data_IF_855321414588
#
_entry.id   IF_855321414588
#
_cell.length_a   1.000
_cell.length_b   1.000
_cell.length_c   1.000
_cell.angle_alpha   90.00
_cell.angle_beta   90.00
_cell.angle_gamma   90.00
#
_symmetry.space_group_name_H-M   'P 1'
#
loop_
_entity.id
_entity.type
_entity.pdbx_description
1 polymer ?
#
# COMPACT_ATOMS: atom_id res chain seq x y z
N UNK A 1 68.68 -75.72 16.74
CA UNK A 1 70.64 -75.85 15.54
C UNK A 1 69.95 -74.64 14.02
N UNK A 2 70.99 -73.50 13.87
CA UNK A 2 70.54 -73.14 13.20
C UNK A 2 69.78 -73.07 12.12
N UNK A 3 69.71 -71.43 11.61
CA UNK A 3 70.35 -70.98 10.76
C UNK A 3 69.63 -69.75 10.37
N UNK A 4 69.67 -68.19 10.51
CA UNK A 4 70.11 -66.90 9.89
C UNK A 4 69.52 -67.25 8.16
N UNK A 5 69.00 -65.66 7.86
CA UNK A 5 69.28 -65.29 6.53
C UNK A 5 67.99 -64.42 6.14
N UNK A 6 68.39 -62.92 6.61
CA UNK A 6 68.69 -62.18 5.23
C UNK A 6 67.89 -62.11 3.93
N UNK A 7 66.73 -60.70 4.06
CA UNK A 7 66.09 -60.66 3.16
C UNK A 7 65.63 -59.05 3.10
N UNK A 8 66.01 -57.94 2.27
CA UNK A 8 65.83 -56.97 1.89
C UNK A 8 64.32 -56.58 2.06
N UNK A 9 64.16 -55.35 2.70
CA UNK A 9 62.70 -54.96 2.03
C UNK A 9 63.26 -53.57 1.23
N UNK A 10 62.01 -53.63 0.33
CA UNK A 10 61.97 -52.60 -0.98
C UNK A 10 60.72 -51.89 -1.05
N UNK A 11 60.93 -50.59 -0.57
CA UNK A 11 60.24 -49.31 -0.33
C UNK A 11 58.12 -49.69 -1.17
N UNK A 12 57.32 -49.53 -0.20
CA UNK A 12 56.31 -49.53 -1.00
C UNK A 12 55.37 -48.30 -0.12
N UNK A 13 55.30 -46.97 -0.49
CA UNK A 13 54.29 -46.37 -0.11
C UNK A 13 53.32 -46.01 -0.15
N UNK A 14 52.40 -46.62 0.82
CA UNK A 14 50.87 -46.70 0.55
C UNK A 14 49.77 -45.38 0.88
N UNK A 15 50.25 -44.26 0.04
CA UNK A 15 49.02 -43.04 0.14
C UNK A 15 47.65 -43.24 0.66
N UNK A 16 47.34 -43.81 1.55
CA UNK A 16 45.81 -43.07 1.80
C UNK A 16 44.97 -42.32 1.21
N UNK A 17 44.55 -42.41 0.20
CA UNK A 17 43.98 -41.14 -0.43
C UNK A 17 42.46 -41.51 -0.21
N UNK A 18 41.52 -40.62 0.82
CA UNK A 18 40.39 -40.48 0.57
C UNK A 18 39.13 -41.26 1.59
N UNK A 19 39.13 -40.74 2.81
CA UNK A 19 37.38 -40.88 2.88
C UNK A 19 36.85 -39.92 3.92
N UNK A 20 37.62 -38.25 3.78
CA UNK A 20 37.35 -37.67 4.48
C UNK A 20 35.78 -36.25 3.77
N UNK A 21 35.33 -36.78 2.77
CA UNK A 21 34.61 -36.40 2.45
C UNK A 21 32.78 -36.83 2.83
N UNK A 22 32.53 -37.84 3.55
CA UNK A 22 31.38 -38.31 3.73
C UNK A 22 31.66 -37.78 5.24
N UNK A 23 32.10 -37.72 6.12
CA UNK A 23 31.87 -37.36 7.55
C UNK A 23 31.82 -35.95 7.74
N UNK A 24 32.13 -35.12 6.57
CA UNK A 24 31.87 -33.38 6.48
C UNK A 24 30.31 -33.33 6.04
N UNK A 25 30.22 -34.11 5.06
CA UNK A 25 28.59 -34.17 5.01
C UNK A 25 27.93 -34.32 6.05
N UNK A 26 27.97 -35.80 6.42
CA UNK A 26 27.15 -36.33 7.19
C UNK A 26 27.71 -35.68 8.50
N UNK A 27 28.06 -34.41 9.07
CA UNK A 27 28.18 -33.35 10.20
C UNK A 27 27.07 -32.17 10.09
N UNK A 28 27.39 -31.92 8.45
CA UNK A 28 26.62 -30.88 7.62
C UNK A 28 25.42 -30.83 8.11
N UNK A 29 24.64 -32.26 7.74
CA UNK A 29 23.53 -32.73 7.65
C UNK A 29 22.83 -32.69 8.77
N UNK A 30 23.94 -33.50 9.58
CA UNK A 30 23.32 -33.59 11.22
C UNK A 30 22.93 -32.16 11.90
N UNK A 31 24.06 -30.92 11.37
CA UNK A 31 24.12 -29.30 11.78
C UNK A 31 23.01 -28.66 11.20
N UNK A 32 22.66 -29.02 9.66
CA UNK A 32 21.58 -28.89 9.41
C UNK A 32 20.09 -28.99 9.68
N UNK A 33 20.55 -30.71 10.08
CA UNK A 33 18.99 -31.57 10.67
C UNK A 33 18.43 -30.75 12.38
N UNK A 34 19.76 -30.67 12.95
CA UNK A 34 19.67 -30.24 14.17
C UNK A 34 19.48 -28.47 14.60
N UNK A 35 20.06 -27.86 13.29
CA UNK A 35 19.01 -26.83 13.31
C UNK A 35 18.30 -26.70 13.19
N UNK A 36 17.01 -27.27 11.70
CA UNK A 36 15.73 -27.58 11.57
C UNK A 36 15.04 -28.07 12.39
N UNK A 37 15.78 -28.97 13.09
CA UNK A 37 15.32 -29.53 14.63
C UNK A 37 14.56 -28.75 15.60
N UNK A 38 15.60 -27.93 15.54
CA UNK A 38 15.65 -26.68 16.94
C UNK A 38 14.79 -25.48 16.48
N UNK A 39 14.71 -25.41 15.38
CA UNK A 39 13.58 -24.21 14.51
C UNK A 39 12.41 -24.58 14.58
N UNK A 40 11.88 -26.05 13.97
CA UNK A 40 10.96 -26.15 14.37
C UNK A 40 10.19 -26.90 15.25
N UNK A 41 10.97 -27.11 16.20
CA UNK A 41 10.31 -27.49 17.63
C UNK A 41 9.42 -26.29 18.37
N UNK A 42 9.81 -25.29 18.41
CA UNK A 42 9.53 -24.20 18.98
C UNK A 42 8.33 -23.85 18.00
N UNK A 43 8.12 -23.33 16.67
CA UNK A 43 7.42 -23.09 15.13
C UNK A 43 6.02 -24.07 15.98
N UNK A 44 6.45 -25.54 16.37
CA UNK A 44 4.97 -26.66 16.52
C UNK A 44 4.19 -25.95 17.30
N UNK A 45 5.03 -25.45 18.51
CA UNK A 45 4.58 -24.97 20.03
C UNK A 45 3.57 -23.77 19.57
N UNK A 46 3.74 -22.59 18.74
CA UNK A 46 3.11 -21.57 18.52
C UNK A 46 2.50 -22.06 17.38
N UNK A 47 2.36 -22.73 16.61
CA UNK A 47 1.26 -22.65 15.56
C UNK A 47 -0.23 -22.67 16.00
N UNK A 48 -0.67 -23.17 16.97
CA UNK A 48 -2.16 -23.05 17.57
C UNK A 48 -2.28 -21.34 18.04
N UNK A 49 -1.07 -20.31 18.79
CA UNK A 49 -1.32 -19.23 18.62
C UNK A 49 -1.20 -18.46 17.51
N UNK A 50 -0.35 -18.67 16.41
CA UNK A 50 -0.20 -18.28 14.67
C UNK A 50 -1.93 -18.24 14.23
N UNK A 51 -2.28 -19.49 14.43
CA UNK A 51 -3.68 -19.74 14.27
C UNK A 51 -4.41 -18.51 14.56
N UNK A 52 -4.89 -18.19 15.84
CA UNK A 52 -5.56 -17.52 16.81
C UNK A 52 -5.58 -16.41 16.34
N UNK A 53 -4.66 -15.29 16.22
CA UNK A 53 -3.79 -14.38 15.72
C UNK A 53 -4.36 -14.15 14.52
N UNK A 54 -4.03 -15.04 13.47
CA UNK A 54 -3.99 -14.79 12.16
C UNK A 54 -5.76 -14.85 11.87
N UNK A 55 -6.68 -15.33 12.52
CA UNK A 55 -8.16 -14.69 12.66
C UNK A 55 -8.54 -14.11 13.12
N UNK A 56 -7.59 -13.43 14.33
CA UNK A 56 -7.87 -12.23 15.25
C UNK A 56 -7.74 -10.93 14.39
N UNK A 57 -6.83 -11.04 13.15
CA UNK A 57 -6.42 -9.90 12.64
C UNK A 57 -7.23 -9.88 11.22
N UNK A 58 -7.85 -11.26 10.90
CA UNK A 58 -8.20 -11.04 9.93
C UNK A 58 -9.55 -10.55 10.25
N UNK A 59 -10.58 -11.20 11.24
CA UNK A 59 -11.74 -10.07 12.00
C UNK A 59 -11.17 -8.72 12.29
N UNK A 60 -10.12 -8.05 12.89
CA UNK A 60 -9.82 -6.87 12.74
C UNK A 60 -9.92 -6.06 11.54
N UNK A 61 -9.08 -6.58 10.29
CA UNK A 61 -8.98 -5.97 8.81
C UNK A 61 -9.94 -6.21 8.37
N UNK A 62 -10.99 -6.91 8.40
CA UNK A 62 -12.53 -7.41 7.66
C UNK A 62 -11.81 -7.99 6.45
N UNK A 63 -11.01 -8.89 6.74
CA UNK A 63 -10.30 -9.80 5.68
C UNK A 63 -11.07 -11.23 5.87
N UNK A 64 -11.93 -11.66 6.57
CA UNK A 64 -13.11 -12.79 7.05
C UNK A 64 -13.40 -13.16 5.22
N UNK A 65 -13.87 -14.10 5.20
CA UNK A 65 -14.48 -14.70 4.20
C UNK A 65 -15.99 -14.28 4.08
N UNK A 66 -16.30 -14.09 5.15
CA UNK A 66 -17.96 -14.47 6.00
C UNK A 66 -18.07 -12.52 6.24
N UNK A 67 -17.96 -11.56 5.56
CA UNK A 67 -18.07 -10.26 6.09
C UNK A 67 -19.00 -10.17 7.27
N UNK A 68 -20.01 -10.47 7.57
CA UNK A 68 -21.39 -10.67 8.11
C UNK A 68 -21.07 -11.05 9.85
N UNK A 69 -20.07 -11.40 9.85
CA UNK A 69 -19.41 -11.85 11.16
C UNK A 69 -19.35 -10.66 11.91
N UNK A 70 -18.74 -9.14 11.18
CA UNK A 70 -18.21 -8.35 11.31
C UNK A 70 -19.09 -7.60 11.80
N UNK A 71 -20.29 -7.28 10.95
CA UNK A 71 -21.28 -6.95 10.91
C UNK A 71 -22.33 -6.87 12.10
N UNK A 72 -22.30 -8.04 12.56
CA UNK A 72 -23.04 -8.58 13.74
C UNK A 72 -22.24 -7.89 14.52
N UNK A 73 -20.76 -8.30 14.95
CA UNK A 73 -20.25 -7.60 16.08
C UNK A 73 -20.47 -6.24 16.15
N UNK A 74 -20.66 -5.40 14.85
CA UNK A 74 -20.92 -4.13 15.33
C UNK A 74 -22.55 -3.92 15.53
N UNK A 75 -23.33 -4.57 15.27
CA UNK A 75 -24.41 -4.69 15.81
C UNK A 75 -24.58 -4.87 17.13
N UNK A 76 -23.94 -5.78 17.76
CA UNK A 76 -24.07 -6.60 18.73
C UNK A 76 -23.67 -5.13 19.54
N UNK A 77 -22.22 -4.60 19.23
CA UNK A 77 -21.79 -3.16 19.80
C UNK A 77 -22.38 -1.66 19.98
N UNK A 78 -23.32 -1.74 18.95
CA UNK A 78 -24.41 -0.94 19.28
C UNK A 78 -25.60 -1.65 19.96
N UNK A 79 -25.89 -2.24 20.12
CA UNK A 79 -26.92 -2.87 21.11
C UNK A 79 -26.63 -2.55 22.60
N UNK A 80 -25.40 -2.65 23.00
CA UNK A 80 -24.17 -2.91 24.02
C UNK A 80 -24.79 -1.36 24.32
N UNK A 81 -23.71 -0.13 23.43
CA UNK A 81 -23.99 1.48 23.74
C UNK A 81 -25.18 2.08 24.00
N UNK A 82 -26.20 1.25 22.91
CA UNK A 82 -27.32 1.96 23.28
C UNK A 82 -28.37 1.47 24.83
N UNK A 83 -28.03 0.48 25.40
CA UNK A 83 -28.33 0.16 26.52
C UNK A 83 -27.94 0.90 27.31
N UNK A 84 -27.05 1.59 27.54
CA UNK A 84 -26.29 2.18 28.80
C UNK A 84 -27.25 3.00 29.69
N UNK A 85 -28.52 3.74 29.25
CA UNK A 85 -29.09 4.19 30.02
C UNK A 85 -30.14 3.00 30.75
N UNK A 86 -30.84 3.08 31.54
CA UNK A 86 -31.71 2.52 32.57
C UNK A 86 -31.18 1.39 33.52
N UNK A 87 -32.53 0.75 33.93
CA UNK A 87 -32.33 -0.57 34.78
C UNK A 87 -32.22 -1.67 33.76
N UNK A 88 -32.38 -1.55 32.85
CA UNK A 88 -31.96 -2.76 31.63
C UNK A 88 -30.29 -2.66 31.78
N UNK A 89 -29.36 -1.80 32.09
CA UNK A 89 -28.46 -1.79 32.26
C UNK A 89 -27.36 -3.27 33.09
N UNK A 90 -28.32 -3.66 34.42
CA UNK A 90 -27.94 -4.66 35.28
C UNK A 90 -28.16 -5.59 34.75
N UNK A 91 -29.19 -5.81 33.88
CA UNK A 91 -29.29 -7.15 33.54
C UNK A 91 -28.59 -7.63 32.08
N UNK A 92 -29.15 -6.56 30.85
CA UNK A 92 -28.23 -6.52 29.20
C UNK A 92 -27.04 -6.92 29.77
N UNK A 93 -25.90 -6.04 30.10
CA UNK A 93 -25.03 -5.97 29.77
C UNK A 93 -24.16 -7.07 30.69
N UNK A 94 -24.35 -7.85 31.67
CA UNK A 94 -23.82 -8.88 32.52
C UNK A 94 -24.37 -10.48 31.37
N UNK A 95 -25.74 -10.15 30.95
CA UNK A 95 -26.02 -11.30 29.96
C UNK A 95 -24.71 -11.73 28.98
N UNK A 96 -24.98 -10.24 27.94
CA UNK A 96 -24.03 -9.87 26.54
C UNK A 96 -22.41 -10.34 27.02
N UNK A 97 -21.92 -9.80 28.27
CA UNK A 97 -20.48 -10.31 28.75
C UNK A 97 -20.84 -11.89 28.71
N UNK A 98 -21.53 -12.42 29.67
CA UNK A 98 -21.48 -13.70 29.88
C UNK A 98 -21.54 -14.37 28.34
N UNK A 99 -22.61 -14.27 27.89
CA UNK A 99 -22.49 -15.27 26.19
C UNK A 99 -21.43 -14.62 25.64
N UNK A 100 -20.53 -12.92 25.52
CA UNK A 100 -19.57 -13.19 25.04
C UNK A 100 -18.26 -13.23 25.21
N UNK A 101 -18.03 -13.87 26.37
CA UNK A 101 -17.02 -14.78 27.09
C UNK A 101 -17.11 -16.04 26.56
N UNK A 102 -18.39 -16.70 26.54
CA UNK A 102 -18.83 -18.31 26.13
C UNK A 102 -18.21 -18.18 25.04
N UNK A 103 -18.67 -17.46 24.16
CA UNK A 103 -18.32 -17.67 22.80
C UNK A 103 -17.31 -17.28 22.30
N UNK A 104 -15.77 -16.46 23.24
CA UNK A 104 -15.25 -16.22 23.04
C UNK A 104 -13.95 -17.32 23.20
N UNK A 105 -14.53 -18.08 24.61
CA UNK A 105 -13.62 -19.24 25.14
C UNK A 105 -14.16 -20.73 24.18
N UNK A 106 -15.54 -20.63 24.02
CA UNK A 106 -15.34 -21.86 22.12
C UNK A 106 -14.95 -21.50 21.54
N UNK A 107 -14.75 -20.29 20.74
CA UNK A 107 -13.93 -20.04 19.61
C UNK A 107 -12.53 -20.67 19.81
N UNK A 108 -11.68 -20.33 21.05
CA UNK A 108 -10.08 -20.30 21.24
C UNK A 108 -10.51 -22.07 21.06
N UNK A 109 -10.95 -22.54 22.36
CA UNK A 109 -11.19 -23.82 21.83
C UNK A 109 -11.01 -24.53 21.39
N UNK A 110 -12.37 -24.00 20.12
CA UNK A 110 -12.25 -24.98 18.91
C UNK A 110 -11.01 -24.99 17.94
N UNK A 111 -10.17 -23.52 18.41
CA UNK A 111 -9.21 -23.60 17.56
C UNK A 111 -8.46 -24.24 17.61
N UNK A 112 -8.13 -24.48 19.00
CA UNK A 112 -7.26 -25.09 19.89
C UNK A 112 -7.13 -26.56 19.24
N UNK A 113 -8.68 -27.06 19.88
CA UNK A 113 -8.59 -28.35 19.34
C UNK A 113 -8.44 -28.70 17.89
N UNK A 114 -8.75 -27.73 16.68
CA UNK A 114 -8.78 -28.05 15.72
C UNK A 114 -7.40 -28.32 15.22
N UNK A 115 -6.15 -27.14 15.41
CA UNK A 115 -5.03 -27.50 15.23
C UNK A 115 -4.45 -28.49 15.71
N UNK A 116 -4.68 -28.95 17.12
CA UNK A 116 -3.99 -29.97 17.86
C UNK A 116 -4.77 -31.47 17.18
N UNK A 117 -5.40 -31.85 16.74
CA UNK A 117 -6.23 -32.60 15.55
C UNK A 117 -5.50 -33.10 14.56
N UNK A 118 -5.74 -31.56 13.72
CA UNK A 118 -5.01 -31.44 12.54
C UNK A 118 -3.22 -31.99 12.35
N UNK A 119 -2.55 -32.00 13.61
CA UNK A 119 -1.44 -31.70 13.93
C UNK A 119 -1.72 -33.80 14.26
N UNK A 120 -2.00 -34.20 14.57
CA UNK A 120 -2.22 -35.60 15.36
C UNK A 120 -2.65 -36.20 13.60
N UNK A 121 -3.39 -36.10 13.03
CA UNK A 121 -3.67 -36.70 11.39
C UNK A 121 -2.62 -36.65 10.67
N UNK A 122 -1.88 -35.65 10.46
CA UNK A 122 -0.94 -35.07 9.74
C UNK A 122 0.30 -36.38 9.76
N UNK A 123 0.37 -36.14 11.28
CA UNK A 123 1.49 -36.85 12.45
C UNK A 123 0.89 -39.16 11.96
N UNK A 124 -0.08 -39.16 11.26
CA UNK A 124 -0.21 -40.91 11.50
C UNK A 124 -0.21 -40.45 9.72
N UNK A 125 -0.58 -39.66 9.37
CA UNK A 125 -0.82 -40.63 7.24
C UNK A 125 0.45 -40.05 6.63
N UNK A 126 1.64 -40.09 6.88
CA UNK A 126 2.77 -39.54 6.14
C UNK A 126 3.98 -39.48 6.51
N UNK A 127 4.82 -40.73 6.01
CA UNK A 127 5.83 -40.82 5.99
C UNK A 127 7.07 -39.97 5.58
N UNK A 128 8.32 -39.46 5.77
CA UNK A 128 8.96 -38.51 5.47
C UNK A 128 8.57 -37.74 4.14
N UNK A 129 8.02 -36.18 4.78
CA UNK A 129 7.87 -35.10 4.15
C UNK A 129 7.63 -33.96 4.64
N UNK A 130 8.68 -32.45 5.01
CA UNK A 130 8.40 -31.49 5.48
C UNK A 130 7.52 -30.45 5.13
N UNK A 131 5.90 -31.12 5.04
CA UNK A 131 4.89 -30.25 4.88
C UNK A 131 4.27 -29.56 6.14
N UNK A 132 4.30 -29.98 7.24
CA UNK A 132 3.43 -28.87 8.02
C UNK A 132 4.12 -27.51 8.53
N UNK A 133 5.68 -27.32 7.91
CA UNK A 133 6.20 -26.34 8.19
C UNK A 133 5.74 -25.13 7.10
N UNK A 134 5.16 -25.66 5.86
CA UNK A 134 5.06 -24.70 5.16
C UNK A 134 3.72 -23.87 4.84
N UNK A 135 2.86 -24.99 5.54
CA UNK A 135 1.26 -24.30 5.99
C UNK A 135 1.65 -22.95 7.19
N UNK A 136 2.50 -23.29 7.98
CA UNK A 136 2.75 -22.32 8.89
C UNK A 136 3.28 -21.34 8.40
N UNK A 137 4.29 -21.20 7.75
CA UNK A 137 4.81 -20.12 7.11
C UNK A 137 4.20 -19.23 6.35
N UNK A 138 3.20 -20.35 5.55
CA UNK A 138 2.16 -19.42 4.46
C UNK A 138 0.60 -19.13 5.37
N UNK A 139 0.67 -18.95 6.63
CA UNK A 139 0.04 -18.97 7.62
C UNK A 139 0.61 -17.34 8.30
N UNK A 140 1.89 -17.66 8.41
CA UNK A 140 2.97 -16.66 9.01
C UNK A 140 2.75 -15.28 7.66
N UNK A 141 3.21 -15.72 6.70
CA UNK A 141 3.40 -14.69 5.40
C UNK A 141 1.93 -14.03 5.52
N UNK A 142 1.08 -14.88 5.54
CA UNK A 142 -0.60 -13.88 5.40
C UNK A 142 -0.69 -12.97 6.80
N UNK A 143 -0.63 -13.42 7.99
CA UNK A 143 -0.67 -12.30 9.12
C UNK A 143 0.44 -11.56 8.89
N UNK A 144 2.01 -11.26 8.63
CA UNK A 144 2.83 -10.32 8.39
C UNK A 144 2.23 -9.72 6.86
N UNK A 145 1.36 -9.80 5.62
CA UNK A 145 1.12 -9.19 4.96
C UNK A 145 -0.24 -8.58 5.39
N UNK A 146 -1.60 -9.13 6.84
CA UNK A 146 -2.25 -8.51 7.11
C UNK A 146 -1.90 -7.30 8.25
N UNK A 147 -0.96 -7.62 8.69
CA UNK A 147 -0.43 -6.57 9.35
C UNK A 147 0.49 -5.92 8.71
N UNK A 148 1.60 -6.09 8.00
CA UNK A 148 1.32 -4.46 6.69
C UNK A 148 0.42 -4.10 6.56
N UNK A 149 -0.97 -4.20 5.61
CA UNK A 149 -2.16 -3.96 5.07
C UNK A 149 -2.27 -2.98 6.59
N UNK A 150 -2.76 -3.50 7.46
CA UNK A 150 -2.88 -2.79 8.86
C UNK A 150 -2.05 -1.57 9.18
N UNK A 151 -1.09 -1.40 9.38
CA UNK A 151 0.31 -0.26 9.27
C UNK A 151 -0.05 0.55 8.05
N UNK A 152 -0.04 -0.01 6.97
CA UNK A 152 -0.06 0.83 5.78
C UNK A 152 -0.66 2.11 5.89
N UNK A 153 -1.92 1.85 6.78
CA UNK A 153 -3.42 3.02 6.93
C UNK A 153 -2.23 4.03 7.79
N UNK A 154 -1.51 4.22 8.36
CA UNK A 154 -1.26 4.64 9.04
C UNK A 154 -0.01 5.71 7.99
N UNK A 155 0.06 7.08 7.77
CA UNK A 155 0.30 7.67 7.32
C UNK A 155 2.06 7.67 7.39
N UNK A 156 2.67 7.51 6.76
CA UNK A 156 4.40 7.71 7.25
C UNK A 156 4.42 9.00 7.16
N UNK A 157 4.35 9.67 8.29
CA UNK A 157 4.88 11.07 8.73
C UNK A 157 6.65 11.37 9.31
N UNK A 158 7.17 12.12 8.63
CA UNK A 158 8.15 13.00 8.74
C UNK A 158 8.28 13.14 10.14
N UNK A 159 9.36 13.28 10.99
CA UNK A 159 9.88 14.12 11.99
C UNK A 159 9.43 15.20 12.14
N UNK A 160 9.21 16.36 11.15
CA UNK A 160 8.65 17.53 10.88
C UNK A 160 7.13 17.84 10.44
N UNK A 161 6.53 16.95 10.16
CA UNK A 161 5.15 16.44 9.78
C UNK A 161 4.49 16.06 11.49
N UNK A 162 5.21 15.40 12.47
CA UNK A 162 4.92 14.85 13.47
C UNK A 162 4.79 16.01 14.73
N UNK A 163 5.63 16.52 14.19
CA UNK A 163 6.02 18.11 15.29
C UNK A 163 4.97 19.30 14.93
N UNK A 164 4.64 19.07 13.57
CA UNK A 164 3.60 19.88 13.29
C UNK A 164 2.09 19.82 13.41
N UNK A 165 2.25 17.93 12.93
CA UNK A 165 0.50 17.52 14.15
C UNK A 165 0.51 17.72 15.73
N UNK A 166 1.71 17.60 16.10
CA UNK A 166 1.90 17.51 17.77
C UNK A 166 1.34 19.07 18.22
N UNK A 167 1.91 20.05 17.71
CA UNK A 167 1.36 21.73 17.78
C UNK A 167 0.13 21.87 17.54
N UNK A 168 -0.29 21.51 16.50
CA UNK A 168 -1.77 21.44 15.81
C UNK A 168 -2.88 20.83 16.95
N UNK A 169 -2.28 19.45 17.48
CA UNK A 169 -3.50 19.14 18.17
C UNK A 169 -3.43 19.61 19.64
N UNK A 170 -2.59 20.15 20.01
CA UNK A 170 -2.35 20.90 21.30
C UNK A 170 -3.33 22.49 20.92
N UNK A 171 -2.95 23.02 20.34
CA UNK A 171 -3.80 24.20 20.04
C UNK A 171 -5.22 23.86 19.78
N UNK A 172 -5.65 22.97 18.97
CA UNK A 172 -6.76 22.46 18.94
C UNK A 172 -7.56 21.77 20.25
N UNK A 173 -6.38 21.54 21.28
CA UNK A 173 -7.63 20.44 21.84
C UNK A 173 -8.55 21.08 22.65
N UNK A 174 -8.32 22.73 23.41
CA UNK A 174 -9.62 23.40 24.15
C UNK A 174 -10.41 23.45 23.14
N UNK A 175 -10.83 23.46 21.92
CA UNK A 175 -11.76 23.53 20.96
C UNK A 175 -11.94 22.10 20.86
N UNK A 176 -11.28 20.87 20.69
CA UNK A 176 -12.25 19.95 20.68
C UNK A 176 -12.93 19.71 22.05
N UNK A 177 -12.44 19.58 23.41
CA UNK A 177 -13.28 19.84 24.63
C UNK A 177 -13.96 20.06 24.93
N UNK A 178 -14.39 21.61 24.67
CA UNK A 178 -15.72 22.27 23.99
C UNK A 178 -16.93 21.91 23.86
N UNK A 179 -16.32 21.70 22.30
CA UNK A 179 -17.43 20.98 21.37
C UNK A 179 -17.76 19.84 21.57
N UNK A 180 -16.82 18.89 22.47
CA UNK A 180 -16.99 17.58 22.89
C UNK A 180 -18.19 17.74 24.21
N UNK A 181 -17.79 18.87 25.19
CA UNK A 181 -18.61 18.77 26.38
C UNK A 181 -20.06 19.57 26.13
N UNK A 182 -20.20 20.04 24.90
CA UNK A 182 -21.26 20.85 24.75
C UNK A 182 -21.94 19.82 23.76
N UNK A 183 -21.45 19.61 22.32
CA UNK A 183 -22.66 19.00 21.72
C UNK A 183 -23.03 17.79 21.53
N UNK A 184 -21.98 16.42 22.40
CA UNK A 184 -21.78 15.29 22.66
C UNK A 184 -22.35 14.92 23.89
N UNK A 185 -23.64 14.24 24.10
CA UNK A 185 -23.76 13.12 25.29
C UNK A 185 -22.65 12.12 24.96
N UNK A 186 -22.63 11.65 26.25
CA UNK A 186 -20.92 10.53 26.41
C UNK A 186 -21.49 9.70 25.35
N UNK A 187 -23.01 8.93 25.71
CA UNK A 187 -23.48 8.31 24.85
C UNK A 187 -23.18 8.29 22.95
N UNK A 188 -23.66 9.07 22.41
CA UNK A 188 -23.28 9.68 21.18
C UNK A 188 -21.43 9.18 20.77
N UNK A 189 -20.94 9.75 21.63
CA UNK A 189 -19.70 10.15 21.77
C UNK A 189 -18.78 8.45 21.20
N UNK A 190 -19.75 7.80 22.59
CA UNK A 190 -18.97 6.18 22.34
C UNK A 190 -19.99 5.37 21.04
N UNK A 191 -20.54 5.45 20.50
CA UNK A 191 -21.33 5.14 19.61
C UNK A 191 -21.04 5.47 18.37
N UNK A 192 -20.62 6.26 17.81
CA UNK A 192 -19.91 7.16 16.78
C UNK A 192 -18.52 6.63 16.34
N UNK A 193 -17.82 7.00 17.70
CA UNK A 193 -16.73 6.77 17.70
C UNK A 193 -16.34 5.03 17.87
N UNK A 194 -17.22 4.26 18.38
CA UNK A 194 -16.96 2.86 18.64
C UNK A 194 -16.97 2.06 17.10
N UNK A 195 -17.74 2.76 16.58
CA UNK A 195 -18.76 2.18 15.13
C UNK A 195 -17.56 2.80 14.09
N UNK A 196 -16.73 4.01 14.48
CA UNK A 196 -15.95 4.42 13.19
C UNK A 196 -14.42 3.61 13.25
N UNK A 197 -14.31 3.88 14.88
CA UNK A 197 -13.14 2.67 14.93
C UNK A 197 -13.18 1.11 14.69
N UNK A 198 -14.18 0.79 14.84
CA UNK A 198 -14.91 -0.89 14.61
C UNK A 198 -14.90 -1.14 13.02
N UNK A 199 -15.46 -0.19 12.20
CA UNK A 199 -15.37 -0.04 10.54
C UNK A 199 -14.03 0.47 10.24
N UNK A 200 -13.25 1.24 10.88
CA UNK A 200 -11.65 1.31 10.18
C UNK A 200 -11.40 0.73 8.94
N UNK A 201 -10.94 -0.66 9.44
CA UNK A 201 -10.75 -1.15 8.04
C UNK A 201 -11.82 -1.81 7.11
N UNK A 202 -13.25 -1.89 7.48
CA UNK A 202 -13.66 -2.36 6.65
C UNK A 202 -13.43 -1.85 4.92
N UNK A 203 -13.72 -2.66 4.24
CA UNK A 203 -13.51 -2.29 2.29
C UNK A 203 -14.52 -1.12 2.04
N UNK A 204 -15.49 -0.59 2.89
CA UNK A 204 -16.92 0.11 2.64
C UNK A 204 -16.56 1.36 3.41
N UNK A 205 -15.88 1.18 4.45
CA UNK A 205 -15.17 2.57 4.55
C UNK A 205 -13.85 3.09 4.38
N UNK A 206 -13.31 2.40 3.86
CA UNK A 206 -11.84 2.45 2.50
C UNK A 206 -12.40 3.45 1.68
N UNK A 207 -13.72 2.44 0.69
CA UNK A 207 -14.52 3.44 -0.34
C UNK A 207 -15.13 5.09 0.15
N UNK A 208 -15.40 4.85 0.92
CA UNK A 208 -16.06 6.10 1.62
C UNK A 208 -15.05 7.46 1.80
N UNK A 209 -13.87 6.61 2.57
CA UNK A 209 -12.90 7.74 2.62
C UNK A 209 -12.91 8.21 1.36
N UNK A 210 -11.97 7.29 0.98
CA UNK A 210 -11.67 7.57 -0.42
C UNK A 210 -12.36 8.77 -1.32
N UNK A 211 -13.71 8.25 -1.16
CA UNK A 211 -15.16 9.27 -2.10
C UNK A 211 -14.76 10.69 -1.58
N UNK A 212 -14.28 10.83 -0.01
CA UNK A 212 -14.65 12.05 0.95
C UNK A 212 -13.59 12.25 0.37
N UNK A 213 -12.35 12.40 0.55
CA UNK A 213 -11.27 12.62 0.06
C UNK A 213 -11.00 13.55 -1.18
N UNK A 214 -11.64 12.91 -2.00
CA UNK A 214 -11.96 13.44 -3.81
C UNK A 214 -12.29 14.93 -3.41
N UNK A 215 -12.87 15.28 -2.17
CA UNK A 215 -13.56 17.10 -2.07
C UNK A 215 -12.79 17.81 -1.70
N UNK A 216 -12.31 18.79 -2.72
CA UNK A 216 -11.65 20.07 -2.12
C UNK A 216 -11.77 20.55 -0.74
N UNK A 217 -12.69 20.02 -0.31
CA UNK A 217 -13.67 21.01 1.09
C UNK A 217 -13.29 20.71 2.06
N UNK A 218 -12.93 18.90 2.07
CA UNK A 218 -12.55 17.71 3.03
C UNK A 218 -11.09 18.18 2.84
N UNK A 219 -10.36 18.46 2.05
CA UNK A 219 -8.14 18.61 2.03
C UNK A 219 -8.26 20.21 2.58
N UNK A 220 -9.17 21.14 2.82
CA UNK A 220 -8.95 22.42 3.33
C UNK A 220 -9.49 22.53 4.52
N UNK A 221 -10.00 21.63 4.69
CA UNK A 221 -10.46 21.18 5.96
C UNK A 221 -9.56 20.49 7.35
N UNK A 222 -8.98 19.90 6.33
CA UNK A 222 -8.22 18.03 6.95
C UNK A 222 -6.78 19.70 7.05
N UNK A 223 -5.75 20.27 6.07
CA UNK A 223 -4.99 20.92 6.81
C UNK A 223 -5.53 22.03 7.79
N UNK A 224 -6.44 22.59 7.61
CA UNK A 224 -6.56 23.75 8.91
C UNK A 224 -6.75 22.57 9.66
N UNK A 225 -7.58 21.71 10.43
CA UNK A 225 -7.24 20.71 11.48
C UNK A 225 -6.08 20.71 11.94
N UNK A 226 -5.22 19.77 11.25
CA UNK A 226 -4.08 19.34 11.10
C UNK A 226 -2.73 19.79 11.21
N UNK A 227 -3.44 21.06 11.22
CA UNK A 227 -1.79 21.99 10.24
C UNK A 227 -0.79 21.39 9.14
N UNK A 228 -0.92 20.34 8.71
CA UNK A 228 -0.35 19.33 7.57
C UNK A 228 -0.43 20.20 6.11
N UNK A 229 0.64 20.27 5.47
CA UNK A 229 0.27 21.17 4.11
C UNK A 229 0.06 19.79 3.27
N UNK A 230 -1.49 19.07 2.96
CA UNK A 230 -1.63 18.80 2.04
C UNK A 230 -1.90 19.15 1.03
N UNK A 231 -0.97 18.73 -0.27
CA UNK A 231 -0.95 19.52 -0.90
C UNK A 231 -2.21 19.75 -1.85
N UNK A 232 -2.93 21.09 -2.01
CA UNK A 232 -4.29 21.23 -2.35
C UNK A 232 -4.28 21.26 -3.95
N UNK A 233 -3.30 21.15 -4.57
CA UNK A 233 -2.92 20.92 -5.89
C UNK A 233 -2.15 19.63 -5.94
N UNK A 234 -2.51 18.62 -6.75
CA UNK A 234 -1.54 17.16 -6.73
C UNK A 234 0.15 17.65 -7.34
N UNK A 235 0.12 18.57 -7.23
CA UNK A 235 1.63 19.15 -8.09
C UNK A 235 2.07 20.42 -7.30
N UNK A 236 2.65 19.98 -5.68
CA UNK A 236 3.73 20.18 -5.28
C UNK A 236 5.05 19.17 -5.29
N UNK A 237 5.61 20.00 -6.40
CA UNK A 237 7.10 18.80 -6.65
C UNK A 237 7.74 19.30 -5.23
N UNK A 238 8.30 18.24 -4.09
CA UNK A 238 9.24 18.55 -3.51
C UNK A 238 11.30 18.66 -4.24
N UNK A 239 11.63 19.23 -4.69
CA UNK A 239 12.77 19.60 -5.36
C UNK A 239 13.97 18.82 -4.79
N UNK A 240 13.58 18.41 -3.44
CA UNK A 240 14.49 18.09 -3.00
C UNK A 240 14.61 16.57 -2.85
N UNK A 241 13.45 15.94 -3.44
CA UNK A 241 13.45 14.38 -3.19
C UNK A 241 13.30 13.66 -5.04
N UNK A 242 14.05 13.10 -5.33
CA UNK A 242 13.96 12.33 -6.70
C UNK A 242 13.50 11.33 -7.08
N UNK A 243 12.75 11.00 -5.84
CA UNK A 243 12.17 9.66 -5.62
C UNK A 243 10.56 9.91 -4.94
N UNK A 244 9.66 10.85 -5.25
CA UNK A 244 8.77 11.22 -5.41
C UNK A 244 7.56 11.01 -5.99
N UNK A 245 6.86 10.31 -6.05
CA UNK A 245 5.94 9.36 -6.93
C UNK A 245 5.77 10.68 -7.95
N UNK A 246 6.40 10.07 -9.42
CA UNK A 246 5.84 10.86 -10.36
C UNK A 246 4.80 11.18 -10.81
N UNK A 247 3.89 12.18 -10.40
CA UNK A 247 2.39 12.36 -10.44
C UNK A 247 2.48 11.90 -11.98
N UNK A 248 1.16 11.49 -12.50
CA UNK A 248 0.98 10.86 -13.83
C UNK A 248 1.07 12.02 -14.65
N UNK A 249 0.90 13.16 -14.32
CA UNK A 249 0.93 14.73 -15.46
C UNK A 249 2.24 14.81 -16.04
N UNK A 250 3.42 14.58 -15.02
CA UNK A 250 4.74 15.03 -15.77
C UNK A 250 6.09 13.96 -15.01
N UNK A 251 7.06 14.23 -15.50
CA UNK A 251 8.61 13.15 -15.05
C UNK A 251 9.68 14.42 -15.67
N UNK A 252 10.06 14.42 -14.11
CA UNK A 252 10.48 15.70 -13.65
C UNK A 252 12.33 15.28 -13.61
N UNK A 253 12.94 15.67 -14.14
CA UNK A 253 14.57 15.15 -14.04
C UNK A 253 15.22 16.74 -13.75
N UNK A 254 16.29 16.79 -12.73
CA UNK A 254 17.03 17.66 -12.46
C UNK A 254 18.36 17.75 -13.52
N UNK A 255 18.27 19.13 -13.75
CA UNK A 255 19.36 19.43 -15.05
C UNK A 255 20.60 20.13 -14.21
N UNK A 256 20.73 20.77 -13.36
CA UNK A 256 21.65 21.23 -13.14
C UNK A 256 21.18 22.43 -11.90
N UNK A 257 22.15 22.90 -11.14
CA UNK A 257 22.29 24.34 -9.86
C UNK A 257 22.99 24.54 -10.60
N UNK A 258 22.63 26.28 -11.02
CA UNK A 258 23.98 27.14 -11.15
C UNK A 258 23.69 28.07 -10.19
N UNK A 259 24.02 28.78 -9.56
CA UNK A 259 24.28 30.16 -8.64
C UNK A 259 23.12 30.73 -7.96
N UNK A 260 22.65 30.01 -7.28
CA UNK A 260 21.13 30.37 -6.56
C UNK A 260 19.99 30.18 -7.57
N UNK A 261 20.09 29.39 -8.58
CA UNK A 261 18.73 29.15 -9.75
C UNK A 261 18.70 27.30 -9.71
N UNK A 262 17.60 26.46 -9.29
CA UNK A 262 17.45 25.62 -9.49
C UNK A 262 16.76 25.15 -11.18
N UNK A 263 17.55 24.35 -12.08
CA UNK A 263 16.40 23.96 -13.16
C UNK A 263 16.33 22.47 -13.43
N UNK A 264 15.27 22.94 -13.54
CA UNK A 264 14.13 21.31 -13.64
C UNK A 264 13.89 21.22 -15.15
N UNK A 265 14.05 19.83 -15.56
CA UNK A 265 13.50 19.35 -17.11
C UNK A 265 12.36 18.60 -16.26
N UNK A 266 11.26 19.43 -16.79
CA UNK A 266 9.92 18.98 -16.82
C UNK A 266 9.37 18.34 -17.83
N UNK A 267 9.02 17.13 -18.31
CA UNK A 267 7.98 16.55 -19.50
C UNK A 267 6.90 16.04 -19.35
N UNK A 268 6.10 16.85 -19.67
CA UNK A 268 4.43 16.81 -19.78
C UNK A 268 3.90 15.73 -20.64
N UNK A 269 3.03 15.24 -20.15
CA UNK A 269 2.20 14.29 -20.89
C UNK A 269 1.01 14.34 -20.97
N UNK A 270 0.36 14.28 -22.27
CA UNK A 270 -1.24 14.77 -22.65
C UNK A 270 -1.87 13.90 -23.46
N UNK A 271 -3.05 13.65 -23.46
CA UNK A 271 -3.88 12.39 -24.11
C UNK A 271 -4.65 13.34 -24.89
N UNK A 272 -4.70 12.99 -26.27
CA UNK A 272 -4.95 13.38 -27.26
C UNK A 272 -6.51 12.60 -27.68
N UNK A 273 -7.39 12.21 -27.33
CA UNK A 273 -8.71 11.51 -27.58
C UNK A 273 -10.04 12.22 -28.99
N UNK A 274 -9.95 10.83 -29.43
CA UNK A 274 -10.99 10.79 -30.32
C UNK A 274 -12.16 9.44 -30.19
N UNK A 275 -12.99 9.95 -31.37
CA UNK A 275 -14.33 8.55 -31.01
C UNK A 275 -14.58 8.66 -32.47
N UNK A 276 -15.17 7.53 -32.98
CA UNK A 276 -15.16 7.01 -33.90
C UNK A 276 -16.76 7.15 -34.15
N UNK A 277 -17.21 7.73 -35.59
CA UNK A 277 -18.65 8.03 -36.05
C UNK A 277 -18.95 7.23 -37.30
N UNK A 278 -19.80 6.70 -37.32
CA UNK A 278 -20.27 5.17 -38.66
C UNK A 278 -19.89 6.40 -39.85
N UNK A 279 -20.04 7.55 -40.10
CA UNK A 279 -20.47 8.42 -41.16
C UNK A 279 -19.15 9.26 -41.36
N UNK A 280 -18.66 9.83 -40.03
CA UNK A 280 -17.89 11.45 -40.05
C UNK A 280 -16.18 10.63 -39.80
N UNK A 281 -16.35 9.38 -39.48
CA UNK A 281 -14.86 8.82 -39.43
C UNK A 281 -14.24 9.39 -37.53
N UNK A 282 -13.18 9.31 -37.47
CA UNK A 282 -12.57 9.97 -36.06
C UNK A 282 -12.91 11.41 -35.87
N UNK A 283 -13.41 11.63 -34.75
CA UNK A 283 -14.03 13.46 -34.23
C UNK A 283 -13.42 13.67 -32.58
N UNK A 284 -13.70 14.66 -32.00
CA UNK A 284 -13.49 14.58 -30.97
C UNK A 284 -14.75 14.12 -30.18
N UNK A 285 -14.43 13.44 -28.93
CA UNK A 285 -15.38 12.73 -28.43
C UNK A 285 -16.46 13.82 -27.57
N UNK A 286 -17.81 13.48 -27.36
CA UNK A 286 -18.51 14.19 -26.32
C UNK A 286 -18.49 14.41 -25.37
N UNK A 287 -18.14 12.65 -24.92
CA UNK A 287 -18.22 12.38 -23.39
C UNK A 287 -17.23 12.65 -22.58
N UNK A 288 -15.80 12.98 -23.29
CA UNK A 288 -14.87 13.32 -22.61
C UNK A 288 -13.86 14.93 -23.43
N UNK A 289 -12.72 15.04 -23.23
CA UNK A 289 -12.46 16.71 -23.78
C UNK A 289 -11.26 16.15 -25.06
N UNK A 290 -11.10 17.03 -26.02
CA UNK A 290 -10.19 16.69 -27.23
C UNK A 290 -8.86 16.04 -26.77
N UNK A 291 -8.32 17.37 -25.91
CA UNK A 291 -7.25 16.68 -24.92
C UNK A 291 -7.31 16.82 -23.39
N UNK A 292 -6.86 15.80 -22.74
CA UNK A 292 -6.89 15.23 -21.56
C UNK A 292 -5.15 14.59 -20.93
N UNK A 293 -5.20 15.44 -19.29
CA UNK A 293 -3.88 14.33 -18.96
C UNK A 293 -4.63 13.33 -18.14
N UNK A 294 -3.15 12.62 -17.99
CA UNK A 294 -3.81 10.90 -17.70
C UNK A 294 -4.84 10.69 -16.22
N UNK A 295 -4.67 11.67 -15.30
CA UNK A 295 -5.61 11.71 -14.29
C UNK A 295 -6.41 12.33 -14.59
N UNK A 296 -7.26 13.10 -15.54
CA UNK A 296 -8.07 13.38 -16.26
C UNK A 296 -8.75 14.58 -15.09
N UNK A 297 -7.95 15.14 -14.32
CA UNK A 297 -8.09 16.29 -13.60
C UNK A 297 -8.08 18.01 -14.60
N UNK A 298 -7.34 17.70 -15.75
CA UNK A 298 -7.23 18.82 -16.17
C UNK A 298 -7.71 18.83 -17.89
N UNK A 299 -8.42 19.25 -18.59
CA UNK A 299 -8.95 19.24 -19.80
C UNK A 299 -8.74 20.41 -20.53
N UNK A 300 -8.18 20.35 -21.98
CA UNK A 300 -8.01 21.40 -22.77
C UNK A 300 -8.80 21.70 -24.45
N UNK A 301 -9.14 22.77 -24.51
CA UNK A 301 -9.98 22.20 -25.57
C UNK A 301 -8.58 22.76 -27.18
N UNK A 302 -7.74 23.18 -26.81
CA UNK A 302 -6.39 23.59 -27.60
C UNK A 302 -5.44 23.01 -26.76
N UNK A 303 -4.54 22.19 -27.70
CA UNK A 303 -2.91 21.80 -27.15
C UNK A 303 -2.20 23.44 -27.10
N UNK A 304 -2.28 24.33 -27.22
CA UNK A 304 -1.35 25.15 -27.53
C UNK A 304 -1.26 26.22 -26.00
N UNK A 305 -2.56 26.23 -25.61
CA UNK A 305 -3.48 26.53 -24.49
C UNK A 305 -3.03 26.12 -23.11
N UNK A 306 -1.73 25.07 -23.30
CA UNK A 306 -1.91 24.38 -22.18
C UNK A 306 -1.07 25.22 -20.88
N UNK A 307 -1.96 25.43 -19.58
CA UNK A 307 -1.14 26.57 -18.74
C UNK A 307 0.15 25.49 -17.96
N UNK A 308 1.22 26.26 -17.68
CA UNK A 308 2.44 25.54 -17.08
C UNK A 308 1.79 25.34 -15.45
N UNK A 309 1.98 24.47 -14.86
CA UNK A 309 1.70 24.30 -13.00
C UNK A 309 2.38 25.11 -12.43
N UNK A 310 1.65 25.85 -11.36
CA UNK A 310 2.51 26.81 -10.05
C UNK A 310 3.42 26.00 -9.51
N UNK A 311 4.43 25.92 -9.86
CA UNK A 311 5.74 25.30 -9.21
C UNK A 311 6.34 26.22 -7.48
N UNK A 312 5.52 26.75 -6.75
CA UNK A 312 5.65 27.78 -5.48
C UNK A 312 5.79 26.61 -4.67
N UNK A 313 7.00 26.07 -3.96
CA UNK A 313 7.48 25.86 -2.81
C UNK A 313 6.89 26.97 -1.66
N UNK A 314 6.23 25.80 -1.12
CA UNK A 314 5.29 26.97 0.47
C UNK A 314 6.67 27.74 0.88
N UNK A 315 7.23 27.80 1.06
CA UNK A 315 8.27 28.26 1.94
C UNK A 315 9.29 29.51 1.25
N UNK A 316 8.87 29.62 0.11
CA UNK A 316 9.80 31.06 -0.13
C UNK A 316 9.18 31.70 -1.28
N UNK A 317 9.03 33.11 -1.59
CA UNK A 317 9.03 33.78 -2.37
C UNK A 317 9.48 33.71 -3.90
N UNK A 318 9.83 32.01 -4.01
CA UNK A 318 10.29 32.05 -5.53
C UNK A 318 9.21 31.82 -6.31
N UNK A 319 9.71 32.78 -7.39
CA UNK A 319 9.10 32.35 -8.75
C UNK A 319 9.56 31.49 -9.67
N UNK A 320 8.26 30.49 -9.93
CA UNK A 320 8.76 29.75 -11.20
C UNK A 320 8.48 30.17 -12.56
N UNK A 321 9.77 30.54 -12.92
CA UNK A 321 9.58 31.11 -14.61
C UNK A 321 9.75 29.91 -15.60
N UNK A 322 9.17 29.55 -16.63
CA UNK A 322 8.29 28.22 -17.25
C UNK A 322 9.03 28.90 -18.88
N UNK A 323 9.72 27.83 -19.52
CA UNK A 323 9.82 27.86 -20.86
C UNK A 323 9.60 26.66 -21.16
N UNK A 324 8.99 26.93 -22.57
CA UNK A 324 9.38 25.74 -23.33
C UNK A 324 10.79 25.12 -24.37
N UNK A 325 10.97 23.53 -24.05
CA UNK A 325 12.20 23.34 -24.74
C UNK A 325 11.80 22.93 -26.01
N UNK A 326 10.68 21.86 -25.83
CA UNK A 326 10.91 21.97 -27.37
C UNK A 326 9.64 22.55 -28.10
N UNK A 327 9.60 23.14 -29.24
CA UNK A 327 8.71 24.17 -29.95
C UNK A 327 7.31 23.26 -30.45
N UNK A 328 7.19 22.17 -30.27
CA UNK A 328 6.09 21.31 -30.87
C UNK A 328 5.65 19.83 -29.78
N UNK A 329 4.60 19.45 -29.80
CA UNK A 329 4.29 18.34 -28.99
C UNK A 329 4.54 17.16 -29.73
N UNK A 330 5.45 16.33 -29.53
CA UNK A 330 5.66 15.07 -29.55
C UNK A 330 5.25 13.96 -29.45
N UNK A 331 5.13 12.47 -30.22
CA UNK A 331 4.33 11.61 -30.08
C UNK A 331 4.95 10.87 -29.37
N UNK A 332 4.40 9.92 -28.03
CA UNK A 332 4.89 9.40 -27.38
C UNK A 332 5.12 7.88 -28.16
N UNK A 333 6.26 7.26 -28.35
CA UNK A 333 6.24 5.65 -29.06
C UNK A 333 6.41 4.74 -27.90
N UNK A 334 4.91 4.52 -26.67
CA UNK A 334 5.56 2.98 -26.07
C UNK A 334 5.27 2.10 -26.67
N UNK A 335 5.78 1.13 -26.49
CA UNK A 335 5.39 -0.16 -27.17
C UNK A 335 3.83 -0.80 -27.06
N UNK A 336 2.97 -0.39 -26.27
CA UNK A 336 1.89 -0.50 -26.59
C UNK A 336 0.69 0.28 -27.51
N UNK A 337 1.50 1.41 -28.08
CA UNK A 337 0.89 2.01 -28.79
C UNK A 337 1.45 1.49 -30.27
N UNK A 338 0.27 1.86 -31.38
CA UNK A 338 0.62 1.51 -32.75
C UNK A 338 1.57 1.88 -33.54
N UNK A 339 1.74 1.91 -35.04
CA UNK A 339 2.63 3.03 -35.65
C UNK A 339 2.30 4.45 -35.75
N UNK A 340 1.20 4.27 -35.80
CA UNK A 340 0.75 5.85 -35.68
C UNK A 340 0.79 6.48 -33.76
N UNK A 341 1.27 6.01 -33.21
CA UNK A 341 0.76 6.24 -31.75
C UNK A 341 -0.26 6.13 -31.25
N UNK A 342 -1.26 5.57 -31.91
CA UNK A 342 -2.28 5.04 -31.32
C UNK A 342 -3.17 3.89 -30.93
N UNK A 343 -3.70 4.38 -29.78
CA UNK A 343 -4.42 2.86 -28.96
C UNK A 343 -6.06 3.21 -29.31
N UNK A 344 -6.56 1.81 -29.41
CA UNK A 344 -8.07 2.02 -29.99
C UNK A 344 -9.06 0.98 -28.89
N UNK A 345 -9.78 1.57 -28.12
CA UNK A 345 -10.56 1.16 -27.11
C UNK A 345 -11.88 0.70 -27.75
N UNK A 346 -12.67 -0.02 -27.03
CA UNK A 346 -14.20 -0.22 -26.91
C UNK A 346 -14.99 1.23 -26.70
N UNK A 347 -15.94 0.85 -27.28
CA UNK A 347 -17.32 2.79 -26.15
C UNK A 347 -17.13 3.11 -25.14
N UNK A 348 -16.35 1.88 -24.18
CA UNK A 348 -16.03 2.72 -23.05
C UNK A 348 -14.55 2.89 -22.27
N UNK A 349 -14.21 2.88 -23.33
CA UNK A 349 -12.47 3.15 -23.25
C UNK A 349 -11.94 2.15 -22.74
N UNK A 350 -12.29 0.29 -22.44
CA UNK A 350 -11.40 -0.36 -22.18
C UNK A 350 -11.04 -1.12 -23.07
N UNK A 351 -10.16 -1.95 -23.22
CA UNK A 351 -9.01 -3.33 -23.89
C UNK A 351 -8.34 -2.29 -24.85
N UNK A 352 -7.38 -2.03 -24.48
CA UNK A 352 -6.65 -1.08 -25.00
C UNK A 352 -6.19 -1.99 -26.32
N UNK A 353 -6.06 -1.95 -27.75
CA UNK A 353 -5.31 -2.39 -29.07
C UNK A 353 -5.32 -1.95 -30.03
N UNK A 354 -3.91 -2.34 -30.28
CA UNK A 354 -2.80 -1.24 -31.43
C UNK A 354 -3.64 -1.14 -32.90
N UNK A 355 -4.31 -2.29 -33.16
CA UNK A 355 -5.32 -2.01 -34.19
C UNK A 355 -6.30 -1.74 -34.24
N UNK A 356 -7.16 -0.66 -35.21
CA UNK A 356 -8.15 -0.60 -35.43
C UNK A 356 -8.99 -1.46 -36.15
N UNK A 357 -10.26 -2.16 -35.14
CA UNK A 357 -11.13 -2.94 -35.42
C UNK A 357 -12.36 -2.17 -35.80
N UNK A 358 -13.51 -3.20 -36.30
CA UNK A 358 -15.16 -2.81 -36.23
C UNK A 358 -15.70 -2.83 -34.78
N UNK A 359 -15.22 -3.13 -33.70
CA UNK A 359 -15.77 -3.15 -32.06
C UNK A 359 -14.91 -2.19 -31.83
N UNK A 360 -13.91 -0.95 -32.26
CA UNK A 360 -13.11 -0.14 -31.51
C UNK A 360 -13.66 1.43 -32.10
N UNK A 361 -14.12 1.95 -30.67
CA UNK A 361 -15.41 3.49 -31.15
C UNK A 361 -14.60 4.29 -30.37
N UNK A 362 -13.40 4.20 -29.87
CA UNK A 362 -12.64 5.43 -29.23
C UNK A 362 -10.80 5.00 -29.66
N UNK A 363 -10.27 5.88 -29.61
CA UNK A 363 -9.03 5.91 -29.60
C UNK A 363 -8.36 7.21 -29.16
N UNK A 364 -6.70 6.87 -28.42
CA UNK A 364 -6.38 8.26 -27.34
C UNK A 364 -4.59 7.86 -27.82
N UNK A 365 -4.17 8.80 -28.13
CA UNK A 365 -2.75 8.99 -28.61
C UNK A 365 -2.39 9.85 -27.42
N UNK A 366 -0.97 9.41 -27.14
CA UNK A 366 0.03 10.09 -25.84
C UNK A 366 0.69 11.10 -26.64
N UNK A 367 1.18 12.41 -26.20
CA UNK A 367 1.71 13.56 -26.38
C UNK A 367 2.77 13.69 -25.01
N UNK A 368 3.74 13.98 -25.70
CA UNK A 368 4.67 14.74 -24.69
C UNK A 368 5.38 15.97 -25.51
N UNK A 369 5.97 16.81 -24.23
CA UNK A 369 6.23 18.13 -24.72
C UNK A 369 7.11 18.66 -23.28
N UNK A 370 8.17 18.79 -23.58
CA UNK A 370 9.47 19.15 -22.56
C UNK A 370 9.36 20.34 -22.12
N UNK A 371 9.53 20.91 -20.80
CA UNK A 371 9.70 22.48 -20.70
C UNK A 371 10.57 22.83 -19.24
N UNK A 372 11.40 23.58 -19.37
CA UNK A 372 12.20 23.73 -18.14
C UNK A 372 11.81 24.86 -17.51
N UNK A 373 12.13 24.58 -15.70
CA UNK A 373 11.22 25.58 -14.96
C UNK A 373 13.23 26.05 -14.32
N UNK A 374 12.96 27.13 -14.10
CA UNK A 374 13.85 28.11 -13.17
C UNK A 374 12.98 28.59 -11.92
N UNK A 375 13.50 27.96 -10.73
CA UNK A 375 13.59 28.66 -9.36
C UNK A 375 14.40 29.19 -8.72
N UNK A 376 13.96 30.17 -8.88
CA UNK A 376 15.25 31.77 -8.04
C UNK A 376 14.52 31.53 -6.50
N UNK A 377 15.32 31.44 -5.54
CA UNK A 377 15.19 31.58 -4.21
C UNK A 377 15.92 33.29 -3.83
N UNK A 378 14.82 33.76 -3.55
CA UNK A 378 14.98 35.29 -3.55
C UNK A 378 15.54 35.43 -2.08
N UNK A 379 15.70 34.45 -1.21
CA UNK A 379 16.98 34.25 -0.02
C UNK A 379 18.42 34.40 -0.32
N UNK A 380 19.05 34.19 -1.40
CA UNK A 380 20.15 34.71 -1.81
C UNK A 380 20.48 36.16 -2.95
N UNK A 381 19.15 37.08 -3.04
CA UNK A 381 19.63 38.05 -3.82
C UNK A 381 19.78 39.71 -2.86
N UNK A 382 19.72 39.33 -1.56
CA UNK A 382 20.26 40.46 -0.60
C UNK A 382 22.22 39.99 0.35
N UNK A 383 22.66 39.61 -0.06
CA UNK A 383 24.08 39.54 -0.42
C UNK A 383 24.59 40.11 -1.21
#
# INVERSE_FOLDING_TARGET
MLKSLSGRTKSGKAEFVYDSYGFSKHRKMIAKNKLHTKITTPMTLCAPLVVILDRILSFLTWTNENQYHNFLFVAIYITVVSSWNGPTRFFVIPMLSAISFCCFYWFIHTIYLDSNCQNKQKSADNKETDLPLEEIFDRFDNMTTRFAFFVSRFPKLGEEDLQKLIRSMFIGSPVYFFILKYTFNTRLFLLVGGVLLLTWNSTWMIATVHLIWRSRYVRIAAMFITGLEFSLVDMLIDPQNPNSPSSSLYTIVPIRKVEGQIEYKVTFQVLENQRKFYLLGWKSPFDRSHYTTLDFEFCCADINDFPFPNLVPVNSQSKSDWEWLDSEWKICEDEASGKDGWTYYNNKWHNGSNEDSALTYTRSRKLTRTARVFITDDAYSEL
#
